data_IF_685638898482
#
_entry.id   IF_685638898482
#
_cell.length_a   1.000
_cell.length_b   1.000
_cell.length_c   1.000
_cell.angle_alpha   90.00
_cell.angle_beta   90.00
_cell.angle_gamma   90.00
#
_symmetry.space_group_name_H-M   'P 1'
#
loop_
_entity.id
_entity.type
_entity.pdbx_description
1 polymer ?
#
# COMPACT_ATOMS: atom_id res chain seq x y z
N UNK A 1 -3.14 -11.85 -16.00
CA UNK A 1 -4.06 -12.58 -14.97
C UNK A 1 -3.55 -12.70 -13.69
N UNK A 2 -4.17 -12.50 -12.61
CA UNK A 2 -3.87 -12.81 -11.00
C UNK A 2 -3.82 -14.04 -11.17
N UNK A 3 -3.03 -14.79 -10.25
CA UNK A 3 -2.70 -16.06 -9.91
C UNK A 3 -3.50 -16.31 -8.56
N UNK A 4 -4.76 -16.62 -8.85
CA UNK A 4 -5.67 -17.32 -7.93
C UNK A 4 -4.78 -18.65 -6.80
N UNK A 5 -4.77 -17.81 -5.77
CA UNK A 5 -4.66 -18.78 -4.48
C UNK A 5 -5.62 -20.32 -4.22
N UNK A 6 -5.61 -21.65 -4.46
CA UNK A 6 -6.69 -22.32 -4.61
C UNK A 6 -6.35 -22.51 -2.44
N UNK A 7 -6.10 -21.99 -2.18
CA UNK A 7 -6.28 -21.96 -0.09
C UNK A 7 -6.84 -20.77 0.33
N UNK A 8 -6.85 -19.54 -0.64
CA UNK A 8 -6.94 -18.14 -0.60
C UNK A 8 -7.87 -17.54 -1.52
N UNK A 9 -8.96 -18.03 -2.47
CA UNK A 9 -9.56 -17.91 -3.86
C UNK A 9 -10.15 -16.54 -3.57
N UNK A 10 -10.62 -16.04 -2.71
CA UNK A 10 -10.83 -14.32 -2.50
C UNK A 10 -9.82 -13.50 -2.09
N UNK A 11 -9.56 -12.42 -2.82
CA UNK A 11 -8.74 -11.64 -2.35
C UNK A 11 -9.30 -9.96 -2.82
N UNK A 12 -8.81 -8.81 -2.21
CA UNK A 12 -9.19 -8.11 -2.25
C UNK A 12 -8.14 -6.82 -1.69
N UNK A 13 -7.71 -5.62 -2.32
CA UNK A 13 -6.76 -4.56 -2.55
C UNK A 13 -7.43 -3.36 -2.22
N UNK A 14 -7.15 -3.12 -0.89
CA UNK A 14 -7.32 -1.05 -0.40
C UNK A 14 -6.39 -0.65 -1.11
N UNK A 15 -6.26 0.69 -1.79
CA UNK A 15 -5.22 1.74 -1.76
C UNK A 15 -5.65 2.66 -1.34
N UNK A 16 -4.85 3.41 -0.39
CA UNK A 16 -5.02 4.61 0.15
C UNK A 16 -4.02 5.94 0.26
N UNK A 17 -3.88 6.67 -0.83
CA UNK A 17 -3.20 7.92 -0.81
C UNK A 17 -2.85 8.60 0.32
N UNK A 18 -1.95 8.92 0.79
CA UNK A 18 -1.68 9.86 1.71
C UNK A 18 -0.58 10.82 1.54
N UNK A 19 -0.91 12.21 2.07
CA UNK A 19 -0.48 13.66 1.92
C UNK A 19 1.53 13.27 1.99
N UNK A 20 1.81 12.42 2.40
CA UNK A 20 3.38 12.73 2.36
C UNK A 20 3.54 11.09 3.14
N UNK A 21 4.92 10.74 2.44
CA UNK A 21 5.83 9.83 2.57
C UNK A 21 6.05 9.19 3.86
N UNK A 22 6.02 10.60 5.02
CA UNK A 22 6.37 9.98 6.41
C UNK A 22 4.94 9.56 7.35
N UNK A 23 3.55 10.18 6.34
CA UNK A 23 2.14 9.45 7.02
C UNK A 23 1.95 8.16 6.83
N UNK A 24 2.57 7.64 5.30
CA UNK A 24 2.09 6.63 4.52
C UNK A 24 3.20 5.63 5.53
N UNK A 25 4.61 5.83 5.86
CA UNK A 25 5.39 5.06 6.53
C UNK A 25 5.44 5.00 8.12
N UNK A 26 4.58 6.07 8.58
CA UNK A 26 4.05 6.06 10.14
C UNK A 26 2.74 5.32 10.05
N UNK A 27 2.23 5.25 9.00
CA UNK A 27 0.99 4.06 9.06
C UNK A 27 1.16 2.79 8.63
N UNK A 28 2.16 2.40 8.19
CA UNK A 28 2.31 1.16 7.65
C UNK A 28 3.26 0.82 9.17
N UNK A 29 3.68 0.91 9.66
CA UNK A 29 4.26 0.65 10.84
C UNK A 29 3.47 0.39 12.05
N UNK A 30 2.37 1.15 11.95
CA UNK A 30 1.38 0.86 13.13
C UNK A 30 0.44 0.26 12.83
N UNK A 31 0.02 -0.17 11.88
CA UNK A 31 -0.96 -0.82 11.32
C UNK A 31 0.02 -2.49 10.99
N UNK A 32 1.18 -2.54 11.14
CA UNK A 32 1.86 -3.80 10.82
C UNK A 32 2.23 -4.44 12.30
N UNK A 33 2.04 -3.55 13.13
CA UNK A 33 1.57 -4.57 14.31
C UNK A 33 1.12 -5.54 15.25
N UNK A 34 -0.42 -4.85 14.00
CA UNK A 34 -1.83 -6.02 14.28
C UNK A 34 -1.40 -7.11 13.47
N UNK A 35 -1.34 -8.42 14.16
CA UNK A 35 -1.16 -9.56 13.16
C UNK A 35 -2.75 -10.11 13.26
N UNK A 36 -2.86 -10.58 12.01
CA UNK A 36 -4.57 -10.75 11.85
C UNK A 36 -4.86 -12.13 12.20
N UNK A 37 -4.90 -12.51 13.13
CA UNK A 37 -5.90 -13.66 14.16
C UNK A 37 -6.17 -14.56 13.89
N UNK A 38 -6.76 -14.85 12.73
CA UNK A 38 -7.47 -15.95 11.81
C UNK A 38 -6.57 -16.38 10.51
N UNK A 39 -5.99 -17.49 10.61
CA UNK A 39 -5.36 -17.95 9.49
C UNK A 39 -6.28 -18.45 8.38
N UNK A 40 -7.53 -17.67 8.26
CA UNK A 40 -8.37 -17.76 7.42
C UNK A 40 -8.30 -16.89 6.33
N UNK A 41 -7.39 -16.07 6.92
CA UNK A 41 -7.15 -14.47 6.15
C UNK A 41 -5.59 -14.67 6.21
N UNK A 42 -4.81 -14.35 4.99
CA UNK A 42 -3.46 -13.47 5.05
C UNK A 42 -3.53 -11.91 4.76
N UNK A 43 -2.85 -11.07 5.10
CA UNK A 43 -2.76 -9.82 4.85
C UNK A 43 -1.32 -9.71 4.96
N UNK A 44 -0.96 -8.35 3.73
CA UNK A 44 0.40 -8.13 3.65
C UNK A 44 0.20 -6.41 3.12
N UNK A 45 0.48 -5.78 3.80
CA UNK A 45 1.04 -4.13 3.86
C UNK A 45 1.95 -3.75 2.97
N UNK A 46 1.98 -2.64 2.18
CA UNK A 46 3.42 -2.38 1.65
C UNK A 46 2.81 -0.78 1.14
N UNK A 47 3.85 -0.21 0.94
CA UNK A 47 4.04 1.11 0.41
C UNK A 47 4.34 1.16 -1.08
N UNK A 48 3.31 1.75 -2.03
CA UNK A 48 3.90 2.18 -3.43
C UNK A 48 3.66 3.15 -3.53
N UNK A 49 4.17 3.85 -5.11
CA UNK A 49 4.18 5.21 -5.69
C UNK A 49 2.46 5.17 -6.02
N UNK A 50 2.15 6.92 -5.79
CA UNK A 50 0.51 6.58 -6.51
C UNK A 50 0.68 6.43 -8.24
N UNK A 51 -0.03 5.86 -8.05
CA UNK A 51 -0.15 5.37 -10.28
C UNK A 51 -0.69 6.61 -10.59
N UNK A 52 0.40 7.85 -11.11
CA UNK A 52 -0.21 8.95 -12.06
C UNK A 52 -0.24 8.70 -13.44
N UNK A 53 -0.72 7.48 -13.75
CA UNK A 53 -1.14 7.27 -14.88
C UNK A 53 -2.33 8.51 -15.43
N UNK A 54 -2.16 8.87 -16.56
CA UNK A 54 -3.68 9.40 -17.07
C UNK A 54 -4.40 8.81 -18.11
N UNK A 55 -5.52 9.06 -18.07
CA UNK A 55 -6.29 7.87 -18.83
C UNK A 55 -5.93 8.51 -20.13
N UNK A 56 -4.74 7.87 -21.12
CA UNK A 56 -4.44 8.48 -22.61
C UNK A 56 -5.84 8.11 -23.06
N UNK A 57 -6.53 8.64 -23.97
CA UNK A 57 -7.24 8.33 -24.65
C UNK A 57 -7.10 7.43 -25.87
N UNK A 58 -7.86 5.94 -25.87
CA UNK A 58 -6.90 5.07 -26.60
C UNK A 58 -6.52 5.53 -28.22
N UNK A 59 -6.35 6.09 -28.52
CA UNK A 59 -5.63 6.25 -30.11
C UNK A 59 -3.76 6.41 -30.18
N UNK A 60 -3.11 5.82 -30.85
CA UNK A 60 -1.42 5.95 -31.62
C UNK A 60 -0.68 5.53 -30.04
N UNK A 61 -0.32 4.72 -30.19
CA UNK A 61 1.18 4.59 -31.61
C UNK A 61 1.27 2.68 -31.30
N UNK A 62 1.99 2.41 -32.48
CA UNK A 62 2.35 1.43 -33.03
C UNK A 62 3.49 0.25 -32.62
N UNK A 63 3.26 -1.01 -32.62
CA UNK A 63 3.81 -2.22 -31.87
C UNK A 63 5.65 -2.85 -32.22
N UNK A 64 6.42 -2.12 -31.71
CA UNK A 64 8.34 -3.22 -32.27
C UNK A 64 8.73 -2.82 -30.37
N UNK A 65 9.61 -3.71 -30.56
CA UNK A 65 10.25 -5.32 -30.41
C UNK A 65 10.70 -5.67 -29.43
N UNK A 66 11.30 -7.17 -29.67
CA UNK A 66 11.35 -7.78 -28.31
C UNK A 66 13.22 -7.82 -28.18
N UNK A 67 13.27 -8.74 -26.83
CA UNK A 67 14.46 -8.93 -26.07
C UNK A 67 15.66 -7.91 -25.65
N UNK A 68 16.15 -8.31 -24.66
CA UNK A 68 17.13 -9.35 -24.11
C UNK A 68 17.53 -9.14 -23.09
N UNK A 69 17.36 -10.11 -22.28
CA UNK A 69 18.49 -10.81 -20.94
C UNK A 69 19.35 -9.27 -20.18
N UNK A 70 18.39 -9.54 -18.65
CA UNK A 70 19.40 -9.26 -17.67
C UNK A 70 19.13 -9.40 -16.23
N UNK A 71 19.90 -10.78 -15.98
CA UNK A 71 20.05 -11.44 -14.37
C UNK A 71 20.70 -10.88 -13.48
N UNK A 72 19.59 -10.38 -12.52
CA UNK A 72 20.45 -10.03 -10.74
C UNK A 72 21.25 -9.09 -10.78
N UNK A 73 20.89 -7.75 -10.34
CA UNK A 73 21.47 -7.28 -9.21
C UNK A 73 21.15 -6.16 -8.93
N UNK A 74 20.95 -5.81 -7.22
CA UNK A 74 21.17 -4.64 -6.83
C UNK A 74 20.55 -4.38 -5.46
N UNK A 75 20.59 -5.02 -4.01
CA UNK A 75 20.50 -4.36 -2.75
C UNK A 75 21.50 -2.92 -2.56
N UNK A 76 21.39 -2.06 -2.46
CA UNK A 76 21.90 -0.77 -2.78
C UNK A 76 21.09 0.57 -3.71
N UNK A 77 20.22 0.71 -3.22
CA UNK A 77 19.17 1.84 -3.46
C UNK A 77 17.89 1.96 -3.19
N UNK A 78 17.33 3.00 -2.49
CA UNK A 78 17.52 4.61 -2.78
C UNK A 78 16.55 5.23 -1.75
N UNK A 79 17.53 6.20 -1.26
CA UNK A 79 16.96 7.22 0.07
C UNK A 79 15.70 8.14 -0.66
N UNK A 80 15.73 8.60 -1.66
CA UNK A 80 14.68 9.51 -2.76
C UNK A 80 13.54 8.09 -3.15
N UNK A 81 13.88 7.19 -3.25
CA UNK A 81 12.67 6.40 -3.90
C UNK A 81 11.74 6.55 -2.65
N UNK A 82 12.13 6.17 -1.50
CA UNK A 82 11.39 5.87 -0.25
C UNK A 82 9.92 6.88 -0.36
N UNK A 83 10.44 8.54 -0.71
CA UNK A 83 9.69 9.42 -0.28
C UNK A 83 8.80 9.51 -1.48
N UNK A 84 9.07 8.82 -2.16
CA UNK A 84 8.02 8.63 -3.43
C UNK A 84 6.76 8.05 -3.25
N UNK A 85 6.81 6.92 -2.33
CA UNK A 85 5.76 5.71 -1.35
C UNK A 85 4.76 6.23 -0.84
N UNK A 86 4.02 7.53 -1.60
CA UNK A 86 2.60 7.88 -0.59
C UNK A 86 1.64 7.20 -0.97
N UNK A 87 1.18 6.18 -0.92
CA UNK A 87 0.11 5.41 -1.16
C UNK A 87 0.06 3.67 -0.29
N UNK A 88 -0.01 3.89 0.77
CA UNK A 88 -0.59 2.73 1.38
C UNK A 88 -1.57 1.64 0.84
N UNK A 89 -0.92 0.29 0.33
CA UNK A 89 -1.07 -0.41 0.21
C UNK A 89 -1.43 -1.95 0.57
N UNK A 90 -2.68 -2.09 0.98
CA UNK A 90 -3.19 -3.43 2.08
C UNK A 90 -4.05 -4.32 0.76
N UNK A 91 -2.87 -5.36 0.80
CA UNK A 91 -3.73 -6.52 -0.08
C UNK A 91 -3.97 -7.70 0.97
N UNK A 92 -5.36 -8.29 0.90
CA UNK A 92 -6.40 -9.48 1.95
C UNK A 92 -6.03 -10.32 0.67
N UNK A 93 -6.47 -11.80 1.19
CA UNK A 93 -6.68 -13.27 0.90
C UNK A 93 -7.50 -13.86 1.62
N UNK A 94 -8.48 -14.81 1.55
CA UNK A 94 -9.47 -15.00 2.50
C UNK A 94 -9.61 -16.30 2.15
N UNK A 95 -10.24 -17.20 2.39
CA UNK A 95 -11.05 -18.77 2.56
C UNK A 95 -12.26 -18.50 2.01
N UNK A 96 -12.91 -17.40 2.52
CA UNK A 96 -14.02 -16.89 2.03
C UNK A 96 -14.64 -15.74 2.24
N UNK A 97 -15.59 -15.07 1.54
CA UNK A 97 -16.19 -13.74 1.37
C UNK A 97 -16.46 -13.13 2.43
N UNK A 98 -16.97 -14.02 3.63
CA UNK A 98 -17.33 -13.94 5.28
C UNK A 98 -16.28 -12.95 5.57
N UNK A 99 -14.88 -14.15 5.89
CA UNK A 99 -14.00 -13.82 6.72
C UNK A 99 -13.06 -12.29 5.69
N UNK A 100 -13.47 -12.25 4.54
CA UNK A 100 -12.52 -10.81 3.90
C UNK A 100 -13.35 -9.81 4.57
N UNK A 101 -14.76 -9.81 4.79
CA UNK A 101 -15.31 -8.73 5.72
C UNK A 101 -15.14 -8.59 6.69
N UNK A 102 -15.01 -9.91 7.59
CA UNK A 102 -14.92 -9.85 8.85
C UNK A 102 -13.15 -8.97 9.29
N UNK A 103 -12.32 -9.55 8.37
CA UNK A 103 -10.84 -8.61 8.89
C UNK A 103 -10.75 -7.12 8.05
N UNK A 104 -11.46 -6.82 6.89
CA UNK A 104 -11.53 -5.79 6.63
C UNK A 104 -12.08 -4.83 7.26
N UNK A 105 -13.51 -5.07 8.03
CA UNK A 105 -14.13 -4.20 9.18
C UNK A 105 -13.05 -3.70 10.17
N UNK A 106 -12.19 -4.64 10.53
CA UNK A 106 -11.12 -4.35 11.89
C UNK A 106 -10.15 -3.75 11.69
N UNK A 107 -9.90 -4.02 10.07
CA UNK A 107 -8.98 -2.79 9.32
C UNK A 107 -9.44 -1.61 9.32
N UNK A 108 -10.48 -1.41 9.13
CA UNK A 108 -10.68 0.13 8.73
C UNK A 108 -11.05 0.59 9.94
N UNK A 109 -11.66 0.35 10.96
CA UNK A 109 -11.35 0.42 12.28
C UNK A 109 -10.16 0.92 12.69
N UNK A 110 -9.04 -0.17 12.98
CA UNK A 110 -7.74 0.09 13.18
C UNK A 110 -7.01 1.34 12.54
N UNK A 111 -7.44 1.46 11.64
CA UNK A 111 -7.00 2.48 10.61
C UNK A 111 -7.33 3.88 10.64
N UNK A 112 -9.05 3.90 10.90
CA UNK A 112 -9.59 5.17 11.54
C UNK A 112 -8.60 5.90 12.47
N UNK A 113 -8.72 5.19 13.58
CA UNK A 113 -8.06 5.00 14.76
C UNK A 113 -5.88 5.77 14.66
N UNK A 114 -5.34 5.11 13.41
CA UNK A 114 -4.52 5.22 13.12
C UNK A 114 -4.30 6.73 12.57
N UNK A 115 -5.89 7.38 11.76
CA UNK A 115 -5.50 8.48 11.01
C UNK A 115 -6.08 9.26 11.81
N UNK A 116 -7.00 9.48 12.99
CA UNK A 116 -7.42 10.43 14.01
C UNK A 116 -6.20 11.08 14.37
N UNK A 117 -5.19 9.78 15.26
CA UNK A 117 -4.58 9.79 16.12
C UNK A 117 -2.87 11.26 14.93
N UNK A 118 -3.30 10.47 13.80
CA UNK A 118 -2.27 11.29 12.76
C UNK A 118 -3.07 12.60 12.85
N UNK A 119 -4.13 12.99 12.41
CA UNK A 119 -4.70 14.37 12.40
C UNK A 119 -4.74 14.93 13.71
N UNK A 120 -4.88 14.54 14.77
CA UNK A 120 -4.77 15.15 16.21
C UNK A 120 -3.27 15.47 16.38
N UNK A 121 -2.20 14.76 16.29
CA UNK A 121 -0.91 15.00 16.68
C UNK A 121 0.50 15.84 15.81
N UNK A 122 -0.16 15.57 14.22
CA UNK A 122 0.69 15.81 13.48
C UNK A 122 0.72 17.63 13.14
N UNK A 123 -0.13 18.37 13.64
CA UNK A 123 -0.29 19.77 13.60
C UNK A 123 0.80 20.34 14.28
N UNK A 124 1.53 19.68 15.08
CA UNK A 124 2.73 20.46 15.70
C UNK A 124 3.98 20.18 15.10
N UNK A 125 4.63 18.99 14.12
CA UNK A 125 5.56 19.21 13.46
C UNK A 125 5.40 20.27 12.58
N UNK A 126 5.09 20.53 11.58
CA UNK A 126 4.93 21.43 10.53
C UNK A 126 5.74 22.41 10.95
N UNK A 127 4.98 22.78 12.08
CA UNK A 127 5.50 24.17 12.73
C UNK A 127 6.93 24.72 13.70
N UNK A 128 7.58 23.73 13.50
CA UNK A 128 9.18 23.65 14.30
C UNK A 128 10.03 23.57 12.76
N UNK A 129 9.62 22.86 12.00
CA UNK A 129 10.46 22.54 10.95
C UNK A 129 10.94 23.76 9.78
N UNK A 130 9.62 24.71 9.79
CA UNK A 130 9.67 26.15 9.05
C UNK A 130 10.41 27.09 9.92
N UNK A 131 10.46 27.09 10.59
CA UNK A 131 11.46 28.06 11.50
C UNK A 131 12.81 28.00 12.15
N UNK A 132 13.77 28.27 11.00
CA UNK A 132 14.97 28.50 11.48
C UNK A 132 15.68 28.81 9.96
#
# INVERSE_FOLDING_TARGET
MAKIDPEFPYSLTVSLPLPTHRLASSALRALQVDEELSPLVRRTLRLTRPDLSPPLPAAQISPMIPADDATERREGGTSYDDESLTVLQTEYKATTNRMLRVAVNAFMESLGVVLGVMEELDVDVLGSELGR
#
